data_IF_186801195756
#
_entry.id   IF_186801195756
#
_cell.length_a   1.000
_cell.length_b   1.000
_cell.length_c   1.000
_cell.angle_alpha   90.00
_cell.angle_beta   90.00
_cell.angle_gamma   90.00
#
_symmetry.space_group_name_H-M   'P 1'
#
loop_
_entity.id
_entity.type
_entity.pdbx_description
1 polymer ?
#
# COMPACT_ATOMS: atom_id res chain seq x y z
N UNK A 1 -28.29 -8.73 31.88
CA UNK A 1 -28.09 -7.04 31.43
C UNK A 1 -26.60 -6.63 31.63
N UNK A 2 -26.38 -7.13 30.81
CA UNK A 2 -24.94 -6.12 30.89
C UNK A 2 -24.69 -4.78 30.44
N UNK A 3 -24.34 -4.03 31.61
CA UNK A 3 -24.37 -2.61 31.69
C UNK A 3 -23.14 -2.32 30.59
N UNK A 4 -23.66 -1.55 28.85
CA UNK A 4 -22.75 -1.02 28.18
C UNK A 4 -21.97 -0.69 28.59
N UNK A 5 -20.50 -0.54 28.52
CA UNK A 5 -19.67 0.43 29.60
C UNK A 5 -19.62 1.58 28.56
N UNK A 6 -19.99 2.91 28.80
CA UNK A 6 -20.16 3.82 27.89
C UNK A 6 -18.59 3.93 27.38
N UNK A 7 -18.74 4.21 26.09
CA UNK A 7 -17.75 4.11 25.11
C UNK A 7 -16.45 5.36 25.55
N UNK A 8 -15.48 5.52 25.78
CA UNK A 8 -14.74 6.73 26.25
C UNK A 8 -14.83 8.18 25.23
N UNK A 9 -14.82 9.02 25.93
CA UNK A 9 -14.96 9.95 24.96
C UNK A 9 -13.43 10.64 25.25
N UNK A 10 -12.73 11.34 23.56
CA UNK A 10 -11.55 11.88 23.37
C UNK A 10 -12.03 13.34 22.87
N UNK A 11 -12.02 14.51 23.62
CA UNK A 11 -12.34 15.53 23.20
C UNK A 11 -11.75 16.46 22.33
N UNK A 12 -11.88 17.23 21.01
CA UNK A 12 -11.32 17.75 20.26
C UNK A 12 -11.06 19.33 20.32
N UNK A 13 -10.32 19.78 20.11
CA UNK A 13 -9.46 21.45 20.11
C UNK A 13 -11.20 22.01 19.23
N UNK A 14 -11.31 23.05 19.71
CA UNK A 14 -12.66 23.83 18.77
C UNK A 14 -11.99 24.33 17.47
N UNK A 15 -10.80 25.01 17.51
CA UNK A 15 -10.09 25.34 16.31
C UNK A 15 -9.85 24.40 15.62
N UNK A 16 -9.68 23.01 16.04
CA UNK A 16 -9.05 21.44 14.97
C UNK A 16 -10.05 21.06 14.25
N UNK A 17 -11.27 21.37 14.74
CA UNK A 17 -12.67 20.83 13.82
C UNK A 17 -12.68 20.30 11.92
N UNK A 18 -12.66 21.72 12.06
CA UNK A 18 -12.49 21.75 10.27
C UNK A 18 -12.14 20.61 9.48
N UNK A 19 -10.88 19.92 9.31
CA UNK A 19 -10.44 18.74 9.02
C UNK A 19 -11.49 17.26 9.69
N UNK A 20 -12.27 17.11 10.23
CA UNK A 20 -12.96 16.48 11.32
C UNK A 20 -14.06 16.37 10.32
N UNK A 21 -15.08 17.79 10.23
CA UNK A 21 -16.01 17.44 9.36
C UNK A 21 -16.00 17.19 8.41
N UNK A 22 -14.58 17.01 7.56
CA UNK A 22 -14.62 16.39 6.20
C UNK A 22 -14.48 14.50 6.01
N UNK A 23 -14.32 14.24 7.71
CA UNK A 23 -14.31 13.10 7.76
C UNK A 23 -12.45 12.68 7.65
N UNK A 24 -11.80 13.49 7.67
CA UNK A 24 -10.23 12.72 8.32
C UNK A 24 -9.84 11.97 9.21
N UNK A 25 -9.22 10.84 8.95
CA UNK A 25 -9.38 9.59 10.05
C UNK A 25 -8.23 9.50 11.04
N UNK A 26 -7.20 10.55 10.62
CA UNK A 26 -6.14 10.88 11.81
C UNK A 26 -6.50 11.84 12.39
N UNK A 27 -6.49 11.43 13.98
CA UNK A 27 -6.45 12.66 14.94
C UNK A 27 -4.94 12.35 15.47
N UNK A 28 -4.41 13.91 15.48
CA UNK A 28 -3.21 14.25 15.81
C UNK A 28 -3.14 14.33 17.64
N UNK A 29 -2.67 14.29 18.50
CA UNK A 29 -2.60 14.23 20.25
C UNK A 29 -2.25 15.86 19.82
N UNK A 30 -1.90 16.56 18.77
CA UNK A 30 -1.88 18.01 18.64
C UNK A 30 -3.24 18.60 18.68
N UNK A 31 -4.52 17.92 18.51
CA UNK A 31 -5.77 18.14 17.86
C UNK A 31 -6.69 17.99 18.93
N UNK A 32 -6.35 17.88 20.33
CA UNK A 32 -6.68 16.94 21.94
C UNK A 32 -6.36 18.09 22.52
N UNK A 33 -7.79 18.50 22.99
CA UNK A 33 -7.99 19.66 24.19
C UNK A 33 -6.75 18.89 25.78
N UNK A 34 -6.89 17.74 25.83
CA UNK A 34 -5.50 17.15 26.77
C UNK A 34 -5.34 15.53 26.27
N UNK A 35 -4.32 15.14 26.45
CA UNK A 35 -4.07 14.08 26.24
C UNK A 35 -5.01 12.68 27.21
N UNK A 36 -5.89 11.79 26.33
CA UNK A 36 -6.62 10.68 27.12
C UNK A 36 -5.63 10.06 27.95
N UNK A 37 -6.88 9.96 29.36
CA UNK A 37 -5.78 9.04 30.53
C UNK A 37 -6.57 8.07 30.57
N UNK A 38 -5.84 7.20 30.76
CA UNK A 38 -6.66 5.69 31.22
C UNK A 38 -7.61 4.70 30.20
N UNK A 39 -6.98 4.88 28.94
CA UNK A 39 -7.21 4.36 27.78
C UNK A 39 -5.26 3.68 27.43
N UNK A 40 -5.85 2.46 26.29
CA UNK A 40 -4.80 1.58 25.98
C UNK A 40 -4.94 1.55 24.79
N UNK A 41 -3.51 1.00 24.09
CA UNK A 41 -3.60 1.23 22.75
C UNK A 41 -4.72 0.00 21.97
N UNK A 42 -5.79 -0.04 21.49
CA UNK A 42 -6.50 -0.90 20.94
C UNK A 42 -7.85 -0.40 21.28
N UNK A 43 -7.82 0.11 22.19
CA UNK A 43 -9.44 0.73 23.19
C UNK A 43 -10.43 1.70 22.11
N UNK A 44 -11.60 1.54 21.62
CA UNK A 44 -12.45 1.97 21.13
C UNK A 44 -12.73 3.07 21.72
N UNK A 45 -12.93 4.35 20.86
CA UNK A 45 -12.93 5.71 21.43
C UNK A 45 -13.95 6.46 20.79
N UNK A 46 -14.46 7.66 21.20
CA UNK A 46 -15.44 8.49 20.47
C UNK A 46 -14.24 9.86 20.45
N UNK A 47 -14.10 10.61 19.10
CA UNK A 47 -14.41 11.96 18.95
C UNK A 47 -15.02 12.60 19.25
N UNK A 48 -15.18 13.46 20.22
CA UNK A 48 -16.14 15.08 20.37
C UNK A 48 -15.78 16.17 20.53
N UNK A 49 -16.78 16.96 19.87
CA UNK A 49 -16.86 18.30 20.42
C UNK A 49 -16.66 18.90 22.19
N UNK A 50 -15.79 19.48 21.90
CA UNK A 50 -15.97 20.31 23.39
C UNK A 50 -17.31 20.60 23.72
N UNK A 51 -18.68 20.47 23.25
CA UNK A 51 -20.09 20.45 23.61
C UNK A 51 -20.81 19.06 23.69
N UNK A 52 -20.05 18.29 23.74
CA UNK A 52 -20.30 16.97 23.24
C UNK A 52 -20.57 16.41 22.51
N UNK A 53 -20.48 16.84 21.19
CA UNK A 53 -21.44 16.23 19.77
C UNK A 53 -20.24 15.61 19.15
N UNK A 54 -20.96 13.85 18.82
CA UNK A 54 -19.87 13.23 17.91
C UNK A 54 -19.31 13.71 16.96
N UNK A 55 -18.59 13.16 16.65
CA UNK A 55 -17.59 13.49 15.45
C UNK A 55 -17.18 11.76 14.36
N UNK A 56 -16.77 10.98 15.47
CA UNK A 56 -16.55 10.11 14.60
C UNK A 56 -16.14 9.27 16.00
N UNK A 57 -15.80 7.40 15.61
CA UNK A 57 -15.53 6.16 16.60
C UNK A 57 -14.16 5.56 15.86
N UNK A 58 -13.38 5.32 16.45
CA UNK A 58 -11.83 5.18 16.34
C UNK A 58 -11.09 4.07 17.38
N UNK A 59 -9.98 3.51 16.93
CA UNK A 59 -9.20 3.19 17.95
C UNK A 59 -7.84 3.50 18.45
N UNK A 60 -7.58 4.04 19.62
CA UNK A 60 -6.99 4.57 20.18
C UNK A 60 -5.47 4.09 20.15
N UNK A 61 -4.58 4.72 20.11
CA UNK A 61 -2.89 4.26 20.20
C UNK A 61 -2.27 5.54 21.24
N UNK A 62 -2.32 4.60 22.57
CA UNK A 62 -1.29 5.88 23.47
C UNK A 62 -0.33 6.43 23.39
N UNK A 63 0.41 5.97 22.08
CA UNK A 63 1.89 6.58 21.83
C UNK A 63 2.30 7.13 20.76
N UNK A 64 1.41 6.75 19.92
CA UNK A 64 1.45 7.18 18.41
C UNK A 64 0.97 8.68 18.09
N UNK A 65 1.60 9.32 17.34
CA UNK A 65 1.67 10.97 16.77
C UNK A 65 0.11 10.77 16.23
N UNK A 66 -0.41 9.75 15.91
CA UNK A 66 -1.97 9.71 15.37
C UNK A 66 -2.46 8.84 16.55
N UNK A 67 -2.88 9.43 17.28
CA UNK A 67 -3.47 9.04 19.04
C UNK A 67 -4.87 8.53 19.16
N UNK A 68 -5.77 8.56 17.76
CA UNK A 68 -6.78 8.32 17.72
C UNK A 68 -6.79 8.03 15.59
N UNK A 69 -7.28 6.22 14.98
CA UNK A 69 -7.56 6.74 13.90
C UNK A 69 -8.65 6.55 13.70
N UNK A 70 -9.78 6.83 12.94
CA UNK A 70 -11.23 7.02 13.18
C UNK A 70 -11.57 6.03 11.95
N UNK A 71 -12.62 4.93 11.94
CA UNK A 71 -12.94 4.43 11.40
C UNK A 71 -14.41 3.94 11.22
N UNK A 72 -15.34 4.80 11.93
CA UNK A 72 -16.63 5.24 11.66
C UNK A 72 -17.10 6.32 12.29
N UNK A 73 -18.06 7.88 11.01
CA UNK A 73 -18.98 8.85 11.06
C UNK A 73 -20.25 8.31 12.00
N UNK A 74 -20.82 6.82 12.19
CA UNK A 74 -21.78 6.55 12.63
C UNK A 74 -21.45 6.52 14.14
N UNK A 75 -22.08 6.79 15.16
CA UNK A 75 -22.49 7.07 16.83
C UNK A 75 -22.88 5.50 17.17
N UNK A 76 -23.46 4.81 16.20
CA UNK A 76 -24.15 3.83 16.38
C UNK A 76 -23.51 2.37 16.36
N UNK A 77 -22.14 2.42 15.28
CA UNK A 77 -21.56 1.56 14.57
C UNK A 77 -20.54 0.65 15.82
N UNK A 78 -20.67 -0.26 15.84
CA UNK A 78 -19.90 -1.52 16.92
C UNK A 78 -18.52 -1.54 15.95
N UNK A 79 -17.30 -1.34 16.66
CA UNK A 79 -15.72 -1.85 15.67
C UNK A 79 -16.10 -3.29 16.16
N UNK A 80 -16.86 -3.96 15.90
CA UNK A 80 -16.89 -5.28 16.17
C UNK A 80 -16.33 -6.45 15.16
N UNK A 81 -15.95 -7.28 15.17
CA UNK A 81 -15.87 -8.29 13.97
C UNK A 81 -16.59 -8.16 12.62
N UNK A 82 -17.95 -7.72 12.80
CA UNK A 82 -18.92 -7.69 11.74
C UNK A 82 -18.27 -6.64 10.97
N UNK A 83 -18.34 -5.37 11.79
CA UNK A 83 -17.87 -4.24 11.15
C UNK A 83 -16.41 -4.87 10.43
N UNK A 84 -16.31 -4.92 10.89
CA UNK A 84 -14.92 -5.13 10.01
C UNK A 84 -14.62 -6.02 8.80
N UNK A 85 -15.09 -7.30 9.33
CA UNK A 85 -15.09 -8.29 7.92
C UNK A 85 -16.27 -7.60 7.02
N UNK A 86 -16.54 -6.44 7.14
CA UNK A 86 -17.83 -5.74 6.55
C UNK A 86 -16.55 -5.02 5.58
N UNK A 87 -16.32 -3.90 6.49
CA UNK A 87 -15.03 -2.90 5.52
C UNK A 87 -13.64 -4.05 4.64
N UNK A 88 -13.95 -4.85 5.02
CA UNK A 88 -12.49 -5.90 4.20
C UNK A 88 -13.11 -6.24 2.90
N UNK A 89 -14.64 -6.63 3.13
CA UNK A 89 -15.46 -6.94 1.63
C UNK A 89 -15.68 -6.14 0.23
N UNK A 90 -15.82 -4.59 1.41
CA UNK A 90 -15.85 -3.51 0.24
C UNK A 90 -14.96 -3.12 -0.30
N UNK A 91 -14.05 -3.41 0.85
CA UNK A 91 -12.59 -2.93 0.07
C UNK A 91 -12.03 -3.86 -1.32
N UNK A 92 -12.22 -5.13 -1.02
CA UNK A 92 -11.82 -6.20 -2.16
C UNK A 92 -13.05 -5.89 -2.99
N UNK A 93 -14.01 -6.02 -2.82
CA UNK A 93 -15.46 -6.15 -3.79
C UNK A 93 -14.68 -4.96 -4.82
N UNK A 94 -14.67 -3.49 -4.17
CA UNK A 94 -14.11 -2.51 -5.08
C UNK A 94 -12.83 -2.70 -5.92
N UNK A 95 -11.96 -3.48 -6.00
CA UNK A 95 -11.33 -4.36 -7.00
C UNK A 95 -11.95 -5.41 -8.32
N UNK A 96 -12.69 -5.73 -8.32
CA UNK A 96 -13.40 -6.31 -9.01
C UNK A 96 -14.40 -5.70 -9.78
N UNK A 97 -14.73 -4.22 -9.05
CA UNK A 97 -15.85 -3.37 -9.76
C UNK A 97 -14.52 -2.56 -10.70
N UNK A 98 -13.30 -2.01 -10.36
CA UNK A 98 -12.04 -1.84 -11.12
C UNK A 98 -11.48 -2.46 -11.88
N UNK A 99 -11.96 -3.93 -12.69
CA UNK A 99 -11.18 -5.09 -13.51
C UNK A 99 -10.16 -5.45 -12.44
N UNK A 100 -9.49 -5.43 -11.40
CA UNK A 100 -8.35 -5.09 -10.85
C UNK A 100 -8.10 -6.58 -10.26
N UNK A 101 -8.94 -8.00 -10.45
CA UNK A 101 -9.17 -9.14 -10.11
C UNK A 101 -9.01 -10.21 -10.58
N UNK A 102 -7.97 -10.31 -11.92
CA UNK A 102 -7.47 -10.87 -12.61
C UNK A 102 -6.32 -11.57 -11.78
N UNK A 103 -6.62 -12.90 -11.75
CA UNK A 103 -6.08 -14.04 -10.96
C UNK A 103 -4.27 -14.32 -11.53
N UNK A 104 -3.90 -13.56 -12.82
CA UNK A 104 -2.57 -13.55 -13.37
C UNK A 104 -1.70 -12.31 -13.20
N UNK A 105 -2.61 -11.12 -12.41
CA UNK A 105 -2.46 -10.21 -12.25
C UNK A 105 -1.80 -9.66 -11.31
N UNK A 106 -1.51 -8.61 -10.62
CA UNK A 106 -1.21 -7.88 -9.02
C UNK A 106 -1.81 -6.56 -8.64
N UNK A 107 -2.87 -6.47 -7.75
CA UNK A 107 -3.46 -5.24 -7.26
C UNK A 107 -3.26 -5.28 -6.13
N UNK A 108 -3.45 -3.67 -5.46
CA UNK A 108 -3.58 -3.29 -3.87
C UNK A 108 -5.38 -3.80 -4.22
N UNK A 109 -5.35 -4.38 -3.10
CA UNK A 109 -6.41 -4.89 -2.75
C UNK A 109 -7.00 -4.02 -1.62
N UNK A 110 -6.12 -3.80 -0.73
CA UNK A 110 -6.67 -2.78 0.46
C UNK A 110 -5.45 -1.59 0.78
N UNK A 111 -6.02 -0.42 0.87
CA UNK A 111 -5.10 0.64 0.86
C UNK A 111 -5.47 1.60 1.64
N UNK A 112 -5.38 1.08 2.80
CA UNK A 112 -5.56 2.01 4.50
C UNK A 112 -6.26 2.68 4.78
N UNK A 113 -6.24 4.27 5.02
CA UNK A 113 -7.42 4.78 4.52
C UNK A 113 -8.30 5.42 3.46
N UNK A 114 -7.81 4.74 2.35
CA UNK A 114 -8.80 5.57 1.09
C UNK A 114 -9.51 4.07 1.14
N UNK A 115 -9.94 3.06 2.02
CA UNK A 115 -10.75 1.91 1.70
C UNK A 115 -11.39 2.27 3.41
N UNK A 116 -11.16 2.73 4.20
CA UNK A 116 -11.75 3.42 5.54
C UNK A 116 -11.00 2.13 6.44
N UNK A 117 -9.83 1.69 6.09
CA UNK A 117 -9.06 0.61 6.72
C UNK A 117 -7.61 1.02 7.65
N UNK A 118 -7.92 1.97 7.96
CA UNK A 118 -6.56 2.95 8.31
C UNK A 118 -5.62 2.26 9.17
N UNK A 119 -4.02 1.67 8.82
CA UNK A 119 -3.38 1.08 8.98
C UNK A 119 -3.07 0.16 8.58
N UNK A 120 -3.88 -0.37 7.44
CA UNK A 120 -4.16 -1.66 7.03
C UNK A 120 -3.63 -1.85 5.16
N UNK A 121 -2.41 -2.49 4.34
CA UNK A 121 -2.31 -2.43 3.44
C UNK A 121 -2.76 -4.04 3.19
N UNK A 122 -3.10 -4.55 1.60
CA UNK A 122 -2.89 -5.59 1.66
C UNK A 122 -2.89 -5.74 -0.16
N UNK A 123 -1.68 -6.06 -0.63
CA UNK A 123 -0.97 -6.32 -1.83
C UNK A 123 -1.56 -7.76 -2.42
N UNK A 124 -2.17 -8.14 -3.72
CA UNK A 124 -2.28 -9.46 -4.16
C UNK A 124 -1.21 -9.42 -5.42
N UNK A 125 -0.63 -10.74 -5.30
CA UNK A 125 0.56 -10.92 -6.53
C UNK A 125 0.08 -12.43 -6.68
N UNK A 126 -0.53 -12.41 -8.26
CA UNK A 126 -1.43 -13.89 -8.44
C UNK A 126 -2.17 -14.59 -7.31
N UNK A 127 -1.25 -15.74 -6.76
CA UNK A 127 -1.92 -16.09 -5.86
C UNK A 127 -1.20 -15.63 -4.49
N UNK A 128 -0.63 -15.19 -4.15
CA UNK A 128 0.30 -14.90 -3.25
C UNK A 128 -0.46 -13.13 -2.57
N UNK A 129 -0.58 -13.18 -1.35
CA UNK A 129 -0.69 -11.94 -0.53
C UNK A 129 0.59 -11.47 0.19
N UNK A 130 -0.07 -10.21 0.17
CA UNK A 130 1.02 -9.00 1.16
C UNK A 130 0.52 -8.24 2.20
N UNK A 131 0.35 -8.46 3.41
CA UNK A 131 -0.27 -8.05 3.96
C UNK A 131 0.61 -7.37 4.86
N UNK A 132 0.71 -5.93 4.86
CA UNK A 132 1.57 -4.70 5.73
C UNK A 132 0.58 -4.18 6.39
N UNK A 133 0.84 -3.75 7.84
CA UNK A 133 0.75 -3.55 8.98
C UNK A 133 1.34 -1.96 8.97
N UNK A 134 0.22 -1.15 9.02
CA UNK A 134 1.22 0.27 9.57
C UNK A 134 0.72 1.26 10.87
N UNK A 135 -0.05 0.53 11.57
CA UNK A 135 -0.43 0.88 12.78
C UNK A 135 -0.98 -0.35 13.92
N UNK A 136 -0.58 -0.03 15.26
CA UNK A 136 -0.47 -1.02 16.26
C UNK A 136 -1.83 -1.46 16.14
N UNK A 137 -3.10 -0.57 16.38
CA UNK A 137 -3.91 -0.55 16.89
C UNK A 137 -4.76 -1.69 15.76
N UNK A 138 -4.73 -2.24 14.54
CA UNK A 138 -4.96 -2.22 13.65
C UNK A 138 -4.16 -3.48 13.46
N UNK A 139 -3.17 -4.23 13.72
CA UNK A 139 -2.45 -5.34 13.47
C UNK A 139 -2.68 -5.97 15.14
N UNK A 140 -3.21 -6.03 16.40
CA UNK A 140 -3.86 -6.01 17.57
C UNK A 140 -5.28 -6.87 16.58
N UNK A 141 -5.74 -6.60 15.55
CA UNK A 141 -6.46 -7.19 14.90
C UNK A 141 -6.57 -8.36 13.67
N UNK A 142 -4.95 -8.40 13.66
CA UNK A 142 -4.30 -8.76 12.80
C UNK A 142 -4.85 -10.82 12.54
N UNK A 143 -5.10 -11.52 13.52
CA UNK A 143 -5.99 -13.16 13.64
C UNK A 143 -6.85 -12.94 12.86
N UNK A 144 -8.12 -11.97 13.05
CA UNK A 144 -9.24 -12.21 12.42
C UNK A 144 -9.00 -11.42 11.18
N UNK A 145 -8.41 -10.37 10.78
CA UNK A 145 -8.20 -10.04 9.33
C UNK A 145 -7.73 -10.90 8.45
N UNK A 146 -6.15 -11.97 8.79
CA UNK A 146 -5.47 -12.94 8.16
C UNK A 146 -6.73 -14.05 8.19
N UNK A 147 -7.82 -14.32 9.30
CA UNK A 147 -8.71 -15.14 9.06
C UNK A 147 -9.27 -15.58 8.03
N UNK A 148 -9.99 -13.97 8.08
CA UNK A 148 -10.92 -13.61 6.78
C UNK A 148 -9.78 -13.59 5.45
N UNK A 149 -8.91 -12.81 5.16
CA UNK A 149 -8.56 -13.05 3.92
C UNK A 149 -7.96 -14.53 3.43
N UNK A 150 -7.77 -15.62 4.43
CA UNK A 150 -7.68 -17.07 4.31
C UNK A 150 -8.72 -17.32 3.81
N UNK A 151 -10.29 -17.15 4.17
CA UNK A 151 -11.14 -17.87 3.46
C UNK A 151 -11.67 -17.36 2.53
N UNK A 152 -11.21 -16.33 2.63
CA UNK A 152 -12.44 -15.28 1.13
C UNK A 152 -11.58 -15.33 0.36
N UNK A 153 -10.44 -15.23 -0.12
CA UNK A 153 -9.27 -15.12 -1.20
C UNK A 153 -8.50 -16.33 -1.34
N UNK A 154 -8.75 -17.23 -0.27
CA UNK A 154 -7.96 -18.42 -0.79
C UNK A 154 -6.37 -18.41 -1.14
N UNK A 155 -5.66 -17.39 -0.90
CA UNK A 155 -4.36 -17.61 -1.35
C UNK A 155 -3.65 -18.75 -1.40
N UNK A 156 -2.47 -18.91 -1.99
CA UNK A 156 -1.40 -20.02 -1.90
C UNK A 156 -0.50 -19.96 -0.80
N UNK A 157 -0.19 -18.40 -0.41
CA UNK A 157 0.14 -18.10 1.36
C UNK A 157 -0.06 -16.60 1.01
N UNK A 158 0.54 -16.75 2.69
CA UNK A 158 0.41 -14.91 3.21
C UNK A 158 1.51 -14.44 3.74
N UNK A 159 2.47 -13.21 3.19
CA UNK A 159 3.20 -12.47 3.93
C UNK A 159 2.61 -11.74 4.97
N UNK A 160 3.51 -11.58 5.97
CA UNK A 160 2.85 -10.14 7.00
C UNK A 160 3.83 -10.02 7.01
N UNK A 161 4.22 -8.22 6.71
CA UNK A 161 5.33 -7.02 7.15
C UNK A 161 4.75 -6.26 7.90
N UNK A 162 5.83 -5.57 8.51
CA UNK A 162 5.83 -4.58 9.13
C UNK A 162 6.93 -3.67 8.81
N UNK A 163 7.37 -2.73 8.45
CA UNK A 163 8.34 -2.10 8.01
C UNK A 163 9.20 -1.10 9.52
N UNK A 164 10.67 -1.47 9.20
CA UNK A 164 11.30 -1.29 10.47
C UNK A 164 11.11 0.58 11.08
N UNK A 165 10.97 1.24 10.38
CA UNK A 165 10.34 2.51 10.55
C UNK A 165 9.07 2.76 11.16
N UNK A 166 7.94 2.05 10.61
CA UNK A 166 6.59 1.71 11.07
C UNK A 166 6.72 1.17 12.68
N UNK A 167 7.55 0.15 12.81
CA UNK A 167 7.42 -0.28 13.78
C UNK A 167 7.99 -0.04 14.86
N UNK A 168 8.87 1.16 14.85
CA UNK A 168 9.44 1.91 15.40
C UNK A 168 8.45 2.87 15.92
N UNK A 169 7.87 3.65 14.67
CA UNK A 169 6.91 4.62 15.16
C UNK A 169 5.90 4.13 15.94
N UNK A 170 5.36 3.06 16.09
CA UNK A 170 3.79 2.91 16.44
C UNK A 170 4.29 1.17 17.77
N UNK A 171 5.82 1.29 17.55
CA UNK A 171 5.77 0.62 18.94
C UNK A 171 5.30 -0.92 18.89
N UNK A 172 5.77 -1.38 17.08
CA UNK A 172 5.36 -3.19 17.11
C UNK A 172 7.08 -3.54 16.60
N UNK A 173 7.03 -4.63 16.13
CA UNK A 173 8.24 -4.86 16.02
C UNK A 173 8.54 -5.52 14.58
N UNK A 174 9.37 -5.50 13.82
CA UNK A 174 9.61 -5.37 12.53
C UNK A 174 9.76 -6.77 12.03
N UNK A 175 8.73 -7.25 11.00
CA UNK A 175 8.39 -8.35 10.55
C UNK A 175 8.30 -8.38 9.19
N UNK A 176 9.07 -9.54 8.85
CA UNK A 176 8.66 -10.01 7.24
C UNK A 176 8.51 -11.94 7.29
N UNK A 177 7.52 -12.15 8.16
CA UNK A 177 7.09 -13.75 7.49
C UNK A 177 5.81 -14.11 7.17
N UNK A 178 5.98 -15.36 6.43
CA UNK A 178 5.34 -16.20 5.87
C UNK A 178 4.61 -16.95 7.09
N UNK A 179 2.99 -16.37 7.23
CA UNK A 179 2.07 -16.54 8.07
C UNK A 179 1.16 -18.14 7.72
N UNK A 180 1.22 -17.97 6.51
CA UNK A 180 0.32 -18.92 5.72
C UNK A 180 0.89 -19.61 4.77
N UNK A 181 0.79 -20.90 4.38
CA UNK A 181 0.77 -22.02 3.11
C UNK A 181 2.32 -21.71 2.76
N UNK A 182 2.62 -22.02 1.86
CA UNK A 182 3.99 -22.42 1.36
C UNK A 182 4.46 -21.06 0.77
N UNK A 183 5.88 -20.36 0.72
CA UNK A 183 6.14 -19.18 -0.05
C UNK A 183 6.64 -19.55 -1.60
N UNK A 184 6.54 -18.63 -2.26
CA UNK A 184 7.11 -19.28 -3.48
C UNK A 184 8.96 -19.70 -3.44
N UNK A 185 9.01 -20.41 -4.24
CA UNK A 185 10.49 -21.02 -4.10
C UNK A 185 11.39 -20.02 -5.31
N UNK A 186 10.75 -20.19 -5.85
CA UNK A 186 11.49 -18.80 -7.21
C UNK A 186 10.66 -17.78 -7.52
N UNK A 187 10.97 -16.71 -7.96
CA UNK A 187 10.03 -15.19 -8.34
C UNK A 187 8.79 -16.15 -9.30
N UNK A 188 7.73 -14.85 -8.39
CA UNK A 188 6.79 -15.27 -8.87
C UNK A 188 6.72 -14.28 -10.50
N UNK A 189 5.63 -14.65 -11.29
CA UNK A 189 5.18 -14.32 -12.36
C UNK A 189 3.76 -13.24 -12.51
N UNK A 190 4.14 -12.56 -12.82
CA UNK A 190 2.48 -11.81 -12.72
C UNK A 190 2.56 -10.54 -14.27
N UNK A 191 1.34 -10.70 -14.92
CA UNK A 191 0.99 -10.08 -16.01
C UNK A 191 0.45 -8.52 -15.92
N UNK A 192 1.12 -7.83 -16.10
CA UNK A 192 0.32 -6.33 -16.27
C UNK A 192 0.17 -5.80 -17.60
N UNK A 193 -1.21 -5.61 -18.02
CA UNK A 193 -1.56 -5.07 -19.59
C UNK A 193 -0.55 -5.68 -20.88
N UNK A 194 -0.47 -7.30 -20.63
CA UNK A 194 -0.24 -8.01 -21.47
C UNK A 194 2.05 -7.43 -21.31
N UNK A 195 2.52 -7.19 -20.55
CA UNK A 195 3.51 -7.30 -20.05
C UNK A 195 3.83 -8.25 -18.71
N UNK A 196 4.68 -9.43 -18.98
CA UNK A 196 5.27 -10.39 -17.92
C UNK A 196 6.22 -9.49 -16.94
N UNK A 197 6.17 -10.09 -15.73
CA UNK A 197 7.07 -9.21 -15.22
C UNK A 197 7.26 -10.78 -14.21
N UNK A 198 8.64 -10.74 -13.11
CA UNK A 198 9.05 -11.82 -12.57
C UNK A 198 9.62 -10.74 -11.12
N UNK A 199 9.07 -11.28 -9.72
CA UNK A 199 9.12 -10.23 -8.72
C UNK A 199 9.40 -11.49 -7.39
N UNK A 200 10.70 -11.47 -7.33
CA UNK A 200 10.56 -11.88 -5.38
C UNK A 200 10.15 -10.95 -4.71
N UNK A 201 8.98 -11.94 -3.95
CA UNK A 201 8.39 -10.90 -3.29
C UNK A 201 9.12 -11.17 -1.65
N UNK A 202 9.92 -11.47 -1.56
CA UNK A 202 11.33 -11.72 -0.35
C UNK A 202 12.07 -10.13 -0.63
N UNK A 203 12.62 -10.21 -1.61
CA UNK A 203 13.88 -9.09 -1.93
C UNK A 203 13.02 -7.64 -2.46
N UNK A 204 12.11 -7.75 -3.55
CA UNK A 204 11.57 -6.90 -4.06
C UNK A 204 11.19 -5.51 -3.11
N UNK A 205 11.41 -3.98 -3.77
CA UNK A 205 11.11 -2.89 -2.73
C UNK A 205 9.24 -2.68 -2.56
N UNK A 206 9.26 -2.17 -1.56
CA UNK A 206 7.34 -2.03 -1.09
C UNK A 206 7.35 -3.11 -0.61
N UNK A 207 5.98 -3.63 -1.16
CA UNK A 207 5.63 -5.36 -0.39
C UNK A 207 5.78 -6.18 -2.01
N UNK A 208 6.57 -5.42 -2.75
CA UNK A 208 6.78 -6.33 -4.37
C UNK A 208 6.98 -5.49 -5.25
N UNK A 209 6.24 -4.38 -5.64
CA UNK A 209 6.14 -3.72 -6.91
C UNK A 209 5.65 -2.48 -6.56
N UNK A 210 6.03 -1.62 -8.02
CA UNK A 210 4.99 -0.23 -7.77
C UNK A 210 3.86 -0.27 -8.53
N UNK A 211 2.87 -0.84 -7.42
CA UNK A 211 1.11 -1.06 -8.24
C UNK A 211 0.54 0.05 -9.01
N UNK A 212 1.08 1.36 -7.83
CA UNK A 212 0.60 2.17 -7.84
C UNK A 212 0.57 3.39 -9.59
N UNK A 213 1.60 2.70 -9.98
CA UNK A 213 2.02 2.94 -11.89
C UNK A 213 1.42 2.41 -12.17
N UNK A 214 0.71 1.41 -12.14
CA UNK A 214 0.27 0.62 -13.36
C UNK A 214 -0.67 1.31 -14.67
N UNK A 215 -1.17 2.29 -13.92
CA UNK A 215 -1.70 3.09 -14.72
C UNK A 215 -1.25 4.05 -15.67
N UNK A 216 -0.39 4.45 -14.84
CA UNK A 216 0.76 5.51 -15.46
C UNK A 216 1.29 5.03 -16.58
N UNK A 217 1.86 4.08 -16.48
CA UNK A 217 2.92 2.92 -17.22
C UNK A 217 1.82 2.46 -18.82
N UNK A 218 0.91 2.43 -18.25
CA UNK A 218 -0.06 2.62 -19.21
C UNK A 218 -1.01 3.29 -20.47
N UNK A 219 -0.77 4.50 -19.14
CA UNK A 219 -1.33 5.86 -20.09
C UNK A 219 0.22 6.52 -20.59
N UNK A 220 1.21 6.53 -20.10
CA UNK A 220 2.42 6.98 -20.46
C UNK A 220 2.82 6.56 -22.21
N UNK A 221 2.80 5.13 -22.17
CA UNK A 221 2.78 4.61 -23.46
C UNK A 221 2.67 4.99 -24.63
N UNK A 222 1.03 5.32 -24.75
CA UNK A 222 0.11 5.85 -25.69
C UNK A 222 0.38 6.88 -26.59
N UNK A 223 2.01 7.62 -25.60
CA UNK A 223 2.67 8.83 -26.59
C UNK A 223 3.93 8.67 -27.21
N UNK A 224 4.76 7.22 -26.60
CA UNK A 224 5.82 7.00 -26.88
C UNK A 224 5.86 6.32 -28.16
N UNK A 225 5.23 5.96 -29.24
CA UNK A 225 5.68 5.16 -30.58
C UNK A 225 6.36 6.21 -31.29
N UNK A 226 6.87 5.43 -31.73
CA UNK A 226 8.24 5.86 -32.75
C UNK A 226 9.20 6.55 -32.26
N UNK A 227 8.89 7.20 -30.94
CA UNK A 227 10.14 8.05 -30.24
C UNK A 227 11.18 7.43 -29.59
N UNK A 228 12.08 8.41 -29.80
CA UNK A 228 13.07 7.88 -28.50
C UNK A 228 13.11 8.37 -26.78
N UNK A 229 13.08 7.23 -26.60
CA UNK A 229 12.29 7.45 -24.69
C UNK A 229 13.97 7.24 -23.90
N UNK A 230 14.00 8.24 -22.74
CA UNK A 230 14.30 8.03 -21.66
C UNK A 230 13.69 7.87 -20.56
N UNK A 231 14.21 6.79 -19.87
CA UNK A 231 13.18 6.00 -18.68
C UNK A 231 14.56 6.27 -17.56
N UNK A 232 14.08 7.04 -16.29
CA UNK A 232 15.47 7.14 -15.57
C UNK A 232 14.53 7.30 -14.64
N UNK A 233 15.54 6.13 -13.27
CA UNK A 233 14.88 5.61 -12.23
C UNK A 233 13.90 4.15 -12.55
N UNK A 234 14.67 3.32 -13.33
CA UNK A 234 13.65 3.00 -14.44
C UNK A 234 13.15 1.48 -13.46
N UNK A 235 13.64 1.13 -12.27
CA UNK A 235 13.74 -0.34 -11.57
C UNK A 235 13.67 -1.06 -11.87
N UNK A 236 12.53 -2.17 -12.08
CA UNK A 236 12.18 -3.20 -12.80
C UNK A 236 12.26 -3.25 -14.65
N UNK A 237 11.81 -1.80 -14.73
CA UNK A 237 11.66 -1.54 -16.42
C UNK A 237 10.36 -1.20 -16.59
N UNK A 238 9.94 -0.73 -15.51
CA UNK A 238 8.11 -1.25 -16.02
C UNK A 238 7.67 0.08 -16.91
N UNK A 239 8.01 1.44 -16.80
CA UNK A 239 7.36 2.36 -18.24
C UNK A 239 8.54 1.88 -19.49
N UNK A 240 10.04 1.42 -19.30
CA UNK A 240 10.64 1.10 -21.16
C UNK A 240 9.57 -0.07 -21.71
N UNK A 241 9.78 -1.05 -20.42
CA UNK A 241 8.44 -2.41 -21.07
C UNK A 241 7.09 -2.02 -21.60
N UNK A 242 6.35 -0.99 -21.37
CA UNK A 242 5.41 -0.45 -21.74
C UNK A 242 5.43 0.47 -23.05
N UNK A 243 7.05 1.29 -23.06
CA UNK A 243 7.12 1.95 -23.87
C UNK A 243 7.48 1.23 -25.39
N UNK A 244 8.01 -0.15 -25.15
CA UNK A 244 8.51 -0.75 -25.81
C UNK A 244 7.69 -1.81 -26.67
N UNK A 245 6.89 -1.98 -25.88
CA UNK A 245 5.27 -3.13 -25.99
C UNK A 245 4.33 -1.88 -26.72
N UNK A 246 4.11 -0.35 -26.84
CA UNK A 246 3.59 0.36 -27.46
C UNK A 246 4.63 0.82 -29.14
N UNK A 247 5.69 0.35 -28.92
CA UNK A 247 6.36 0.69 -30.52
C UNK A 247 7.09 1.48 -30.78
N UNK A 248 7.66 1.89 -29.17
CA UNK A 248 8.87 3.39 -29.20
C UNK A 248 9.72 2.78 -30.19
N UNK A 249 10.93 3.54 -30.11
CA UNK A 249 11.91 3.42 -31.63
C UNK A 249 12.76 3.12 -30.54
N UNK A 250 13.89 3.68 -30.11
CA UNK A 250 14.98 3.59 -29.04
C UNK A 250 14.73 3.82 -27.77
N UNK A 251 14.92 3.21 -26.94
CA UNK A 251 14.34 3.52 -25.11
C UNK A 251 16.34 3.23 -24.36
N UNK A 252 16.63 4.52 -23.56
CA UNK A 252 17.36 4.00 -22.68
C UNK A 252 16.51 4.29 -21.29
N UNK A 253 16.97 3.15 -20.57
CA UNK A 253 16.76 2.53 -18.79
C UNK A 253 17.87 2.62 -18.31
N UNK A 254 17.76 3.55 -17.24
CA UNK A 254 19.04 4.35 -16.22
C UNK A 254 18.55 3.74 -14.90
N UNK A 255 19.16 3.16 -13.89
CA UNK A 255 18.90 2.58 -12.84
C UNK A 255 20.18 2.95 -11.92
N UNK A 256 20.10 2.97 -10.41
CA UNK A 256 21.47 3.39 -9.76
C UNK A 256 21.69 1.50 -8.67
N UNK A 257 20.79 0.83 -9.13
CA UNK A 257 20.64 -0.20 -8.84
C UNK A 257 20.93 -1.80 -10.38
N UNK A 258 22.15 -2.02 -9.83
CA UNK A 258 22.29 -3.40 -10.67
C UNK A 258 22.23 -4.59 -10.71
N UNK A 259 21.20 -4.86 -9.35
CA UNK A 259 20.10 -5.48 -9.23
C UNK A 259 18.78 -5.42 -9.64
N UNK A 260 18.33 -4.12 -10.20
CA UNK A 260 17.04 -3.74 -10.91
C UNK A 260 17.35 -3.80 -12.28
N UNK A 261 18.72 -3.19 -12.29
CA UNK A 261 18.96 -3.12 -14.10
C UNK A 261 19.18 -4.42 -14.48
N UNK A 262 19.53 -5.95 -13.59
CA UNK A 262 19.57 -7.13 -14.26
C UNK A 262 18.45 -7.64 -14.30
N UNK A 263 17.70 -7.39 -13.42
CA UNK A 263 16.20 -7.91 -13.80
C UNK A 263 15.70 -7.39 -14.73
N UNK A 264 15.68 -5.83 -14.95
CA UNK A 264 14.82 -5.48 -15.92
C UNK A 264 15.41 -6.12 -17.41
N UNK A 265 16.84 -6.96 -17.35
CA UNK A 265 17.10 -6.84 -18.52
C UNK A 265 16.36 -8.29 -18.59
N UNK A 266 15.89 -9.21 -17.62
CA UNK A 266 15.30 -10.43 -17.67
C UNK A 266 13.88 -10.12 -18.15
N UNK A 267 13.12 -9.16 -17.56
CA UNK A 267 11.87 -9.12 -18.20
C UNK A 267 11.81 -8.27 -19.85
N UNK A 268 13.02 -7.65 -20.30
CA UNK A 268 13.05 -7.11 -21.52
C UNK A 268 13.30 -8.63 -22.51
N UNK A 269 14.08 -9.81 -22.24
CA UNK A 269 13.79 -11.24 -22.18
C UNK A 269 12.70 -11.97 -22.31
N UNK A 270 11.79 -11.64 -21.62
CA UNK A 270 10.98 -12.55 -21.06
C UNK A 270 9.29 -11.86 -22.25
N UNK A 271 9.54 -10.55 -22.60
CA UNK A 271 8.33 -10.21 -23.34
C UNK A 271 9.29 -10.03 -24.55
N UNK A 272 9.94 -10.49 -25.26
CA UNK A 272 10.89 -10.44 -26.30
C UNK A 272 11.09 -8.95 -26.86
N UNK A 273 11.71 -7.67 -25.85
CA UNK A 273 11.84 -6.60 -26.24
C UNK A 273 13.05 -6.59 -26.26
N UNK A 274 13.99 -5.80 -27.52
CA UNK A 274 15.28 -5.95 -27.74
C UNK A 274 15.46 -4.30 -28.10
N UNK A 275 14.52 -3.87 -28.26
CA UNK A 275 15.19 -2.10 -28.93
C UNK A 275 14.97 -0.94 -26.80
N UNK A 276 15.88 -1.99 -25.96
CA UNK A 276 15.88 -1.13 -24.28
C UNK A 276 17.65 -1.64 -24.22
N UNK A 277 18.16 -0.23 -23.99
CA UNK A 277 19.39 -0.06 -23.63
C UNK A 277 18.91 -0.20 -22.20
N UNK A 278 19.73 -0.79 -20.98
CA UNK A 278 19.87 -0.77 -20.02
C UNK A 278 20.97 -0.64 -19.57
N UNK A 279 21.28 1.04 -18.73
CA UNK A 279 22.67 1.38 -18.34
C UNK A 279 22.54 1.75 -16.45
N UNK A 280 23.45 1.09 -15.81
CA UNK A 280 23.59 1.06 -14.59
C UNK A 280 24.28 2.65 -14.32
N UNK A 281 24.15 3.76 -13.32
CA UNK A 281 24.68 5.01 -13.13
C UNK A 281 23.55 6.13 -12.68
N UNK A 282 24.08 6.94 -11.82
CA UNK A 282 23.31 7.85 -11.18
C UNK A 282 22.70 9.00 -12.28
N UNK A 283 21.46 8.95 -12.13
CA UNK A 283 20.17 9.89 -13.05
C UNK A 283 21.27 11.51 -12.83
N UNK A 284 21.56 11.77 -11.93
CA UNK A 284 22.01 13.31 -12.57
C UNK A 284 24.00 13.33 -12.82
N UNK A 285 24.54 12.64 -12.78
CA UNK A 285 25.84 12.42 -13.55
C UNK A 285 25.16 12.09 -14.99
N UNK A 286 24.43 11.15 -15.26
CA UNK A 286 24.35 10.66 -16.52
C UNK A 286 23.61 11.82 -17.58
N UNK A 287 22.49 12.30 -17.21
CA UNK A 287 21.81 13.57 -17.50
C UNK A 287 22.66 14.83 -17.09
N UNK A 288 23.88 15.03 -16.99
CA UNK A 288 24.74 15.85 -16.75
C UNK A 288 25.68 15.71 -17.88
N UNK A 289 26.12 14.66 -18.56
CA UNK A 289 26.95 13.98 -19.43
C UNK A 289 26.12 14.09 -20.99
N UNK A 290 24.51 14.04 -20.73
CA UNK A 290 24.02 13.66 -21.83
C UNK A 290 24.32 15.38 -22.60
N UNK A 291 23.91 16.28 -21.72
CA UNK A 291 23.88 17.61 -22.16
C UNK A 291 25.44 17.95 -22.62
N UNK A 292 26.64 17.46 -21.52
CA UNK A 292 28.14 17.94 -21.97
C UNK A 292 28.27 17.11 -23.64
N UNK A 293 27.54 15.97 -23.81
CA UNK A 293 27.76 15.19 -25.22
C UNK A 293 27.03 15.29 -26.12
N UNK A 294 25.95 16.28 -26.18
CA UNK A 294 24.54 17.00 -26.68
C UNK A 294 24.05 15.55 -27.56
N UNK A 295 24.03 14.58 -26.37
CA UNK A 295 22.91 13.80 -27.46
C UNK A 295 21.37 14.24 -26.83
N UNK A 296 20.83 14.69 -28.09
CA UNK A 296 19.60 13.93 -28.20
C UNK A 296 18.51 13.28 -27.53
#
# INVERSE_FOLDING_TARGET
>A
MTIASDIPRITLRPEKQGTFLAHHPWVLVSSLVGRPKNLQTGDVADLVLPDGRFIGRGLFHESSRICLRLYSWDKDAALDDAFWQHKLEQAVALRTELELDDPHGAARLIYSEGDDLSGLIVDRYGQYLVVQFTAQVIYQRADMILSWLKERLRPAAIQVRVDGRVARAEKMEPQQTWVHGEPPTAPIEIMEHGIRLQLDLNESQKTGYYLDQRDNRHAAAKYLRGRSVLDVCCYLGGFSLAAARAGAGEILALDTSPRAIELARKHAELNGVSNIQFAHGDCFEQLETFVQTQRK
#
